data_IF_749711858385
#
_entry.id   IF_749711858385
#
_cell.length_a   1.000
_cell.length_b   1.000
_cell.length_c   1.000
_cell.angle_alpha   90.00
_cell.angle_beta   90.00
_cell.angle_gamma   90.00
#
_symmetry.space_group_name_H-M   'P 1'
#
loop_
_entity.id
_entity.type
_entity.pdbx_description
1 polymer ?
#
# COMPACT_ATOMS: atom_id res chain seq x y z
N UNK A 1 7.57 3.99 17.51
CA UNK A 1 7.80 3.20 16.73
C UNK A 1 8.84 2.75 15.87
N UNK A 2 9.08 1.72 15.48
CA UNK A 2 10.24 1.48 14.62
C UNK A 2 9.68 0.39 13.81
N UNK A 3 8.44 -0.42 13.69
CA UNK A 3 8.06 -1.06 12.60
C UNK A 3 6.34 -1.32 13.36
N UNK A 4 5.55 -1.47 12.27
CA UNK A 4 4.20 -1.70 12.38
C UNK A 4 3.84 -2.93 11.81
N UNK A 5 3.82 -3.92 12.95
CA UNK A 5 3.59 -4.99 13.16
C UNK A 5 1.70 -5.77 12.79
N UNK A 6 1.24 -5.52 12.19
CA UNK A 6 -0.24 -6.29 11.89
C UNK A 6 0.08 -7.29 10.39
N UNK A 7 -1.16 -7.36 9.83
CA UNK A 7 -1.08 -8.25 9.03
C UNK A 7 -0.33 -9.00 8.24
N UNK A 8 0.93 -7.97 7.45
CA UNK A 8 2.00 -7.97 7.32
C UNK A 8 2.77 -6.22 8.16
N UNK A 9 4.39 -6.53 8.11
CA UNK A 9 5.15 -6.25 8.53
C UNK A 9 5.53 -4.44 7.43
N UNK A 10 5.18 -3.38 8.16
CA UNK A 10 5.61 -2.30 7.77
C UNK A 10 6.99 -1.51 8.36
N UNK A 11 8.37 -1.52 8.17
CA UNK A 11 9.05 -1.27 8.90
C UNK A 11 9.67 -0.07 8.36
N UNK A 12 10.23 0.69 9.45
CA UNK A 12 10.33 2.36 9.38
C UNK A 12 11.92 2.57 9.57
N UNK A 13 12.28 1.74 10.50
CA UNK A 13 14.16 1.81 10.42
C UNK A 13 14.44 0.27 9.47
N UNK A 14 15.72 -0.07 9.49
CA UNK A 14 16.12 -0.90 8.53
C UNK A 14 14.73 -1.40 7.43
N UNK A 15 14.23 -0.70 6.97
CA UNK A 15 13.63 -1.04 5.64
C UNK A 15 14.40 -1.31 4.61
N UNK A 16 13.57 -1.85 3.49
CA UNK A 16 14.55 -2.05 2.14
C UNK A 16 15.88 -0.82 2.18
N UNK A 17 14.87 0.18 2.47
CA UNK A 17 15.40 1.45 1.44
C UNK A 17 16.73 2.15 2.72
N UNK A 18 16.84 1.69 3.60
CA UNK A 18 17.14 2.01 5.27
C UNK A 18 16.06 2.49 6.03
N UNK A 19 16.95 3.57 6.85
CA UNK A 19 15.87 4.25 8.03
C UNK A 19 15.14 5.12 7.37
N UNK A 20 14.02 5.08 7.71
CA UNK A 20 13.14 6.16 6.82
C UNK A 20 12.07 6.86 8.06
N UNK A 21 12.58 6.83 9.26
CA UNK A 21 12.57 8.09 10.33
C UNK A 21 12.92 9.03 10.29
N UNK A 22 12.17 10.35 9.90
CA UNK A 22 12.91 11.71 9.60
C UNK A 22 13.03 11.83 8.17
N UNK A 23 12.28 10.94 7.25
CA UNK A 23 12.07 11.56 6.03
C UNK A 23 11.35 12.48 5.60
N UNK A 24 10.21 12.17 6.38
CA UNK A 24 9.05 13.50 6.25
C UNK A 24 9.22 13.97 7.52
N UNK A 25 7.82 15.17 8.22
CA UNK A 25 7.90 15.62 8.67
C UNK A 25 6.72 17.01 8.94
N UNK A 26 5.46 16.51 9.60
CA UNK A 26 5.63 15.90 10.91
C UNK A 26 5.18 14.89 10.61
N UNK A 27 4.91 13.48 10.19
CA UNK A 27 4.38 12.48 10.18
C UNK A 27 5.48 11.76 9.31
N UNK A 28 5.29 10.52 9.19
CA UNK A 28 6.19 9.39 8.67
C UNK A 28 6.09 9.93 6.85
N UNK A 29 6.61 9.43 5.98
CA UNK A 29 5.94 9.58 4.97
C UNK A 29 5.01 8.91 3.92
N UNK A 30 4.64 9.92 3.13
CA UNK A 30 3.34 9.20 2.67
C UNK A 30 3.20 7.65 1.77
N UNK A 31 4.63 7.39 1.15
CA UNK A 31 4.44 5.92 1.42
C UNK A 31 4.17 4.86 2.46
N UNK A 32 4.77 4.95 3.64
CA UNK A 32 5.01 4.57 4.51
C UNK A 32 3.29 4.32 4.92
N UNK A 33 2.30 5.63 5.13
CA UNK A 33 1.15 5.44 5.41
C UNK A 33 0.57 4.67 4.24
N UNK A 34 0.79 5.02 2.91
CA UNK A 34 -0.16 3.48 2.07
C UNK A 34 0.37 1.85 2.40
N UNK A 35 1.59 1.70 2.36
CA UNK A 35 1.95 0.90 3.34
C UNK A 35 1.40 0.19 4.17
N UNK A 36 1.26 1.02 5.47
CA UNK A 36 0.28 0.93 6.84
C UNK A 36 -1.66 0.29 6.06
N UNK A 37 -1.96 1.11 5.02
CA UNK A 37 -3.59 0.62 4.44
C UNK A 37 -3.36 -0.52 3.85
N UNK A 38 -2.40 -0.53 2.77
CA UNK A 38 -2.69 -1.81 2.00
C UNK A 38 -1.94 -3.46 2.44
N UNK A 39 -1.48 -3.14 3.74
CA UNK A 39 -0.76 -4.09 4.38
C UNK A 39 -2.50 -5.38 5.06
N UNK A 40 -3.43 -4.45 4.81
CA UNK A 40 -4.87 -4.83 6.32
C UNK A 40 -5.65 -6.00 5.15
N UNK A 41 -5.53 -7.03 6.21
CA UNK A 41 -5.55 -8.48 5.13
C UNK A 41 -7.31 -8.72 4.95
N UNK A 42 -8.18 -7.96 5.73
CA UNK A 42 -9.39 -7.50 5.58
C UNK A 42 -9.70 -6.16 5.79
N UNK A 43 -9.36 -5.55 4.73
CA UNK A 43 -9.41 -3.95 4.29
C UNK A 43 -10.82 -3.64 4.39
N UNK A 44 -11.20 -2.50 5.60
CA UNK A 44 -12.47 -1.81 5.99
C UNK A 44 -13.05 -0.72 5.10
N UNK A 45 -13.89 -0.34 4.87
CA UNK A 45 -14.36 0.97 4.32
C UNK A 45 -13.79 2.07 4.62
N UNK A 46 -13.19 2.85 5.75
CA UNK A 46 -12.32 3.60 6.31
C UNK A 46 -11.41 3.57 6.00
N UNK A 47 -10.33 2.62 5.51
CA UNK A 47 -9.20 2.27 5.17
C UNK A 47 -8.95 2.39 3.69
N UNK A 48 -9.92 2.28 2.93
CA UNK A 48 -10.01 2.02 1.51
C UNK A 48 -10.77 3.92 1.25
N UNK A 49 -11.36 4.16 2.21
CA UNK A 49 -11.30 5.91 1.85
C UNK A 49 -10.02 6.74 2.40
N UNK A 50 -9.22 6.49 3.47
CA UNK A 50 -8.31 6.72 3.39
C UNK A 50 -7.21 6.90 2.21
N UNK A 51 -6.87 5.43 2.07
CA UNK A 51 -6.38 5.33 0.28
C UNK A 51 -6.69 6.49 -1.03
N UNK A 52 -8.09 6.11 -0.73
CA UNK A 52 -8.50 6.96 -1.70
C UNK A 52 -8.48 8.59 -1.36
N UNK A 53 -7.77 9.32 -0.57
CA UNK A 53 -7.73 10.64 -0.34
C UNK A 53 -6.43 10.41 -0.10
N UNK A 54 -5.45 9.68 -0.49
CA UNK A 54 -3.80 9.95 -0.34
C UNK A 54 -3.63 9.92 -1.95
N UNK A 55 -4.19 8.82 -2.61
CA UNK A 55 -4.03 8.88 -3.94
C UNK A 55 -4.61 9.56 -4.64
N UNK A 56 -6.08 10.11 -4.16
CA UNK A 56 -6.43 11.43 -5.06
C UNK A 56 -5.63 13.21 -4.48
N UNK A 57 -4.70 12.77 -3.32
CA UNK A 57 -4.41 14.17 -3.19
C UNK A 57 -2.57 14.51 -3.51
N UNK A 58 -2.07 13.45 -3.64
CA UNK A 58 -0.70 12.73 -4.16
C UNK A 58 -0.35 12.33 -5.51
N UNK A 59 0.55 12.50 -6.31
CA UNK A 59 1.32 11.74 -7.02
C UNK A 59 2.09 10.73 -6.62
N UNK A 60 1.62 9.72 -7.17
CA UNK A 60 2.59 8.91 -6.98
C UNK A 60 3.58 8.82 -8.34
N UNK A 61 4.91 8.80 -7.56
CA UNK A 61 6.22 8.73 -8.34
C UNK A 61 7.11 7.96 -8.28
N UNK A 62 8.14 7.68 -9.02
CA UNK A 62 9.41 6.93 -9.07
C UNK A 62 10.59 8.11 -7.86
N UNK A 63 10.30 7.44 -6.72
CA UNK A 63 11.81 7.74 -5.78
C UNK A 63 11.34 9.02 -4.97
N UNK A 64 11.98 9.16 -3.44
CA UNK A 64 11.71 10.26 -2.95
C UNK A 64 11.74 11.44 -3.20
N UNK A 65 10.29 12.21 -3.27
CA UNK A 65 10.29 13.55 -3.33
C UNK A 65 9.13 13.86 -2.57
N UNK A 66 9.26 15.50 -1.84
CA UNK A 66 8.32 15.99 -1.23
C UNK A 66 6.82 16.30 -1.92
N UNK A 67 5.81 16.14 -0.89
CA UNK A 67 4.57 15.85 -1.40
C UNK A 67 3.76 14.60 -2.31
N UNK A 68 4.67 13.88 -2.36
CA UNK A 68 4.34 12.36 -3.34
C UNK A 68 4.86 11.22 -2.97
N UNK A 69 4.06 10.37 -3.68
CA UNK A 69 3.98 8.93 -2.27
C UNK A 69 5.03 8.35 -3.41
N UNK A 70 6.39 7.57 -2.54
CA UNK A 70 7.13 7.01 -3.52
C UNK A 70 6.98 5.16 -3.73
N UNK A 71 6.57 5.51 -4.90
CA UNK A 71 6.50 4.09 -5.28
C UNK A 71 7.43 3.13 -5.45
N UNK A 72 8.47 3.47 -5.65
CA UNK A 72 9.28 2.28 -5.82
C UNK A 72 9.85 1.85 -4.57
N UNK A 73 9.78 2.80 -2.94
CA UNK A 73 9.52 1.91 -1.93
C UNK A 73 8.28 1.14 -1.95
N UNK A 74 7.17 1.54 -2.09
CA UNK A 74 6.50 0.77 -2.01
C UNK A 74 6.43 -0.97 -3.06
N UNK A 75 7.08 -0.67 -4.43
CA UNK A 75 7.26 -1.64 -4.91
C UNK A 75 8.28 -2.54 -4.65
N UNK A 76 9.25 -2.14 -4.03
CA UNK A 76 10.66 -3.17 -3.50
C UNK A 76 9.96 -3.52 -2.01
N UNK A 77 9.16 -3.05 -0.98
CA UNK A 77 8.53 -3.56 -0.30
C UNK A 77 7.80 -4.98 -0.20
N UNK A 78 6.86 -4.21 -1.35
CA UNK A 78 5.90 -5.61 -1.28
C UNK A 78 6.43 -6.71 -2.27
N UNK A 79 7.89 -6.34 -3.03
CA UNK A 79 8.54 -7.27 -4.24
C UNK A 79 9.35 -8.08 -2.73
N UNK A 80 9.33 -8.20 -1.38
CA UNK A 80 10.34 -8.63 -0.76
C UNK A 80 9.69 -9.94 0.03
N UNK A 81 7.98 -9.46 -0.12
CA UNK A 81 6.80 -10.34 0.43
C UNK A 81 5.43 -10.30 -0.15
N UNK A 82 5.68 -12.09 -0.21
CA UNK A 82 4.89 -12.14 -1.23
C UNK A 82 3.32 -12.33 -1.21
N UNK A 83 3.06 -12.35 0.52
CA UNK A 83 1.43 -12.07 1.30
C UNK A 83 1.31 -10.82 1.02
N UNK A 84 2.07 -9.92 1.62
CA UNK A 84 1.55 -8.32 1.56
C UNK A 84 1.53 -8.03 0.00
N UNK A 85 2.38 -8.17 -0.72
CA UNK A 85 2.26 -8.13 -2.31
C UNK A 85 0.47 -9.06 -2.79
N UNK A 86 -0.14 -10.07 -2.27
CA UNK A 86 -1.18 -10.40 -2.80
C UNK A 86 -2.12 -9.36 -1.68
N UNK A 87 -2.20 -9.57 -0.92
CA UNK A 87 -3.32 -8.37 -0.49
C UNK A 87 -3.43 -6.75 -0.54
N UNK A 88 -2.04 -6.32 -0.87
CA UNK A 88 -1.99 -4.83 -1.75
C UNK A 88 -2.42 -4.95 -2.72
N UNK A 89 -2.68 -5.94 -3.82
CA UNK A 89 -3.51 -6.05 -4.76
C UNK A 89 -4.49 -6.21 -4.49
N UNK A 90 -4.86 -7.30 -3.68
CA UNK A 90 -6.86 -7.12 -3.50
C UNK A 90 -6.94 -5.81 -3.22
N UNK A 91 -6.36 -4.77 -2.63
CA UNK A 91 -6.82 -4.11 -1.84
C UNK A 91 -6.90 -2.64 -2.31
N UNK A 92 -5.77 -2.70 -3.54
CA UNK A 92 -5.92 -1.92 -4.59
C UNK A 92 -7.07 -2.31 -6.06
N UNK A 93 -7.64 -3.30 -6.45
CA UNK A 93 -8.85 -3.81 -6.71
C UNK A 93 -9.77 -3.10 -6.14
N UNK A 94 -10.02 -3.23 -4.80
CA UNK A 94 -11.52 -3.14 -3.65
C UNK A 94 -11.37 -1.14 -3.86
N UNK A 95 -10.22 -0.30 -3.56
CA UNK A 95 -9.99 0.73 -3.72
C UNK A 95 -10.69 1.25 -5.23
N UNK A 96 -10.17 1.12 -6.54
CA UNK A 96 -10.92 0.88 -7.71
C UNK A 96 -12.33 0.79 -7.71
N UNK A 97 -13.07 -0.01 -7.65
CA UNK A 97 -14.79 -0.27 -6.84
C UNK A 97 -14.68 0.78 -6.20
N UNK A 98 -14.35 1.19 -5.09
CA UNK A 98 -14.60 2.05 -4.13
C UNK A 98 -14.74 3.42 -4.87
N UNK A 99 -13.46 3.49 -5.63
CA UNK A 99 -13.37 4.78 -6.26
C UNK A 99 -14.57 5.10 -7.16
N UNK A 100 -14.98 4.24 -8.14
CA UNK A 100 -15.94 4.21 -9.21
C UNK A 100 -16.99 4.30 -8.55
N UNK A 101 -17.76 3.71 -6.99
CA UNK A 101 -18.92 4.22 -6.53
C UNK A 101 -18.77 5.88 -5.83
N UNK A 102 -18.26 6.21 -5.40
CA UNK A 102 -17.98 7.15 -4.89
C UNK A 102 -18.58 8.32 -5.88
N UNK A 103 -17.65 8.17 -7.32
CA UNK A 103 -17.82 8.83 -8.05
C UNK A 103 -19.35 8.99 -8.90
N UNK A 104 -19.84 7.56 -8.69
CA UNK A 104 -21.20 7.41 -9.21
C UNK A 104 -22.62 7.75 -8.66
N UNK A 105 -21.77 7.88 -6.86
CA UNK A 105 -22.94 8.88 -6.10
C UNK A 105 -22.76 10.27 -6.02
N UNK A 106 -22.07 11.07 -6.89
CA UNK A 106 -21.62 12.32 -6.53
C UNK A 106 -20.41 12.74 -5.47
N UNK A 107 -19.97 11.58 -4.42
CA UNK A 107 -19.10 11.90 -3.27
C UNK A 107 -17.83 12.04 -3.57
N UNK A 108 -17.37 12.11 -5.17
CA UNK A 108 -16.33 12.32 -5.56
C UNK A 108 -16.19 12.75 -6.94
N UNK A 109 -15.26 13.62 -7.15
CA UNK A 109 -15.15 14.27 -8.37
C UNK A 109 -15.06 12.93 -9.38
N UNK A 110 -14.98 13.45 -11.06
CA UNK A 110 -14.17 12.88 -12.16
C UNK A 110 -12.51 12.93 -12.17
N UNK A 111 -12.50 13.82 -12.16
CA UNK A 111 -10.99 14.67 -11.26
C UNK A 111 -10.26 13.43 -10.31
N UNK A 112 -10.57 13.37 -9.23
CA UNK A 112 -10.67 12.67 -7.94
C UNK A 112 -10.30 11.44 -8.38
N UNK A 113 -11.48 10.80 -8.74
CA UNK A 113 -11.32 9.40 -9.37
C UNK A 113 -10.19 8.85 -10.07
N UNK A 114 -10.15 9.68 -11.11
CA UNK A 114 -9.15 9.77 -12.70
C UNK A 114 -7.61 9.44 -11.79
N UNK A 115 -7.30 10.55 -10.43
CA UNK A 115 -6.23 10.21 -9.92
C UNK A 115 -5.72 9.33 -9.39
N UNK A 116 -6.94 8.94 -8.65
CA UNK A 116 -6.67 7.66 -8.36
C UNK A 116 -6.28 6.36 -9.24
N UNK A 117 -7.13 5.87 -10.13
CA UNK A 117 -7.13 5.17 -11.02
C UNK A 117 -5.37 5.72 -11.15
N UNK A 118 -4.83 6.65 -11.73
CA UNK A 118 -3.51 6.87 -12.07
C UNK A 118 -2.82 6.33 -11.39
N UNK A 119 -3.38 6.75 -10.05
CA UNK A 119 -2.21 6.27 -8.97
C UNK A 119 -1.97 4.96 -9.14
N UNK A 120 -2.90 4.28 -9.05
CA UNK A 120 -3.32 2.87 -8.70
C UNK A 120 -2.45 2.26 -10.06
N UNK A 121 -2.66 2.81 -11.11
CA UNK A 121 -1.93 2.19 -12.43
C UNK A 121 -0.35 2.50 -12.27
N UNK A 122 0.21 3.35 -11.77
CA UNK A 122 1.61 3.61 -11.15
C UNK A 122 1.91 2.66 -10.57
N UNK A 123 1.55 2.22 -8.88
CA UNK A 123 1.76 1.31 -8.07
C UNK A 123 1.96 0.20 -8.86
N UNK A 124 0.62 -0.38 -9.23
CA UNK A 124 1.27 -1.72 -10.67
C UNK A 124 2.17 -1.99 -11.25
N UNK A 125 2.75 -0.74 -12.29
CA UNK A 125 3.49 -0.27 -13.33
C UNK A 125 4.92 -0.90 -12.56
N UNK A 126 5.39 0.25 -11.15
CA UNK A 126 6.62 0.19 -10.54
C UNK A 126 6.29 -1.56 -10.10
N UNK A 127 5.73 -2.26 -9.13
CA UNK A 127 5.39 -3.58 -8.71
C UNK A 127 5.82 -4.64 -9.75
N UNK A 128 5.22 -4.36 -11.15
CA UNK A 128 5.42 -5.37 -12.18
C UNK A 128 7.00 -5.41 -12.92
N UNK A 129 7.76 -4.14 -12.20
CA UNK A 129 9.46 -4.02 -13.00
C UNK A 129 10.21 -4.37 -11.85
N UNK A 130 9.27 -3.81 -10.39
CA UNK A 130 10.79 -4.43 -9.57
C UNK A 130 10.72 -6.10 -9.70
N UNK A 131 11.81 -6.88 -9.45
CA UNK A 131 12.75 -7.87 -9.24
C UNK A 131 11.93 -8.44 -7.66
N UNK A 132 11.66 -9.71 -8.04
CA UNK A 132 11.07 -10.57 -6.73
C UNK A 132 12.09 -11.32 -6.06
N UNK A 133 12.15 -11.07 -4.21
CA UNK A 133 13.30 -11.63 -3.66
C UNK A 133 13.31 -13.17 -4.04
N UNK A 134 14.00 -13.92 -3.76
CA UNK A 134 13.87 -15.35 -3.37
C UNK A 134 13.33 -15.83 -2.67
N UNK A 135 12.59 -15.11 -1.14
CA UNK A 135 11.49 -15.39 -0.47
C UNK A 135 10.34 -15.46 -0.84
N UNK A 136 10.10 -14.35 -1.53
CA UNK A 136 8.76 -14.04 -2.37
C UNK A 136 8.91 -15.25 -3.25
N UNK A 137 9.70 -15.45 -3.84
CA UNK A 137 9.66 -16.45 -4.84
C UNK A 137 9.44 -18.09 -4.12
N UNK A 138 9.73 -18.00 -3.12
CA UNK A 138 9.76 -19.92 -2.58
C UNK A 138 8.25 -19.54 -2.14
N UNK A 139 7.82 -18.42 -1.50
CA UNK A 139 5.96 -18.19 -0.57
C UNK A 139 5.39 -18.01 -2.20
N UNK A 140 5.61 -17.70 -3.02
CA UNK A 140 4.56 -17.56 -3.88
C UNK A 140 4.31 -19.07 -4.46
N UNK A 141 5.07 -20.03 -4.82
CA UNK A 141 4.75 -21.49 -5.13
C UNK A 141 3.99 -22.15 -3.80
N UNK A 142 3.59 -21.81 -2.83
CA UNK A 142 2.86 -22.12 -1.69
C UNK A 142 1.12 -21.25 -1.94
N UNK A 143 1.68 -20.27 -2.51
CA UNK A 143 0.28 -19.14 -2.72
C UNK A 143 -0.73 -19.35 -1.51
N UNK A 144 -1.83 -19.20 -1.48
CA UNK A 144 -2.61 -18.88 -1.08
C UNK A 144 -3.18 -20.71 -0.23
N UNK A 145 -2.60 -21.58 0.15
CA UNK A 145 -2.67 -22.67 0.77
C UNK A 145 -2.17 -22.91 2.00
N UNK A 146 -1.25 -21.86 2.42
CA UNK A 146 -0.86 -21.95 3.70
C UNK A 146 -1.41 -20.26 3.96
N UNK A 147 -1.68 -20.03 5.33
CA UNK A 147 -1.83 -18.64 5.81
C UNK A 147 -0.41 -17.68 5.57
N UNK A 148 -1.23 -16.38 4.97
CA UNK A 148 0.15 -15.82 4.98
C UNK A 148 0.45 -14.35 4.87
N UNK A 149 -0.48 -14.34 6.22
CA UNK A 149 -0.75 -12.56 6.86
C UNK A 149 -0.65 -13.53 8.60
N UNK A 150 -0.76 -12.47 9.22
CA UNK A 150 -0.72 -12.81 10.91
C UNK A 150 -2.23 -12.15 11.20
N UNK A 151 -3.11 -12.91 11.85
CA UNK A 151 -4.50 -12.89 12.37
C UNK A 151 -4.48 -11.26 13.39
N UNK A 152 -4.76 -10.58 13.45
CA UNK A 152 -4.55 -9.27 14.38
C UNK A 152 -6.18 -9.11 14.85
N UNK A 153 -6.18 -9.10 16.39
CA UNK A 153 -7.61 -9.08 16.97
C UNK A 153 -7.88 -7.77 16.60
N UNK A 154 -9.39 -7.06 16.16
CA UNK A 154 -9.68 -5.95 16.64
C UNK A 154 -9.86 -5.27 18.10
N UNK A 155 -9.54 -4.73 18.72
CA UNK A 155 -9.87 -4.71 19.97
C UNK A 155 -10.95 -3.37 20.09
N UNK A 156 -11.88 -3.56 19.54
CA UNK A 156 -13.09 -2.70 19.94
C UNK A 156 -12.77 -2.04 21.02
N UNK A 157 -12.48 -0.81 20.98
CA UNK A 157 -12.79 -0.09 22.56
C UNK A 157 -13.99 1.43 21.65
#
# INVERSE_FOLDING_TARGET
YDLLSFSHEVRFRDSVDGDRLGLDFPTIPLADIVLEKLQIHEINRKDLVDLFMLLSGHEVASGSRPDAIDGLHIARTLSADWGFEYDARSNLRKLQGLSQHLAAEGRASKDEQALVGVGIDHLLQFLGREPKSKEWQKRAKKGTSKPWYNEVDEIER
#
